data_IF_799147869565
#
_entry.id   IF_799147869565
#
_cell.length_a   1.000
_cell.length_b   1.000
_cell.length_c   1.000
_cell.angle_alpha   90.00
_cell.angle_beta   90.00
_cell.angle_gamma   90.00
#
_symmetry.space_group_name_H-M   'P 1'
#
loop_
_entity.id
_entity.type
_entity.pdbx_description
1 polymer ?
#
# COMPACT_ATOMS: atom_id res chain seq x y z
N UNK A 1 -55.88 -26.11 38.65
CA UNK A 1 -54.73 -26.68 38.25
C UNK A 1 -54.05 -24.96 37.27
N UNK A 2 -55.37 -24.57 37.04
CA UNK A 2 -54.73 -23.27 36.06
C UNK A 2 -54.38 -22.17 37.37
N UNK A 3 -54.67 -22.60 38.88
CA UNK A 3 -54.26 -21.29 39.23
C UNK A 3 -53.24 -21.70 40.09
N UNK A 4 -52.53 -22.65 39.73
CA UNK A 4 -51.54 -23.49 40.59
C UNK A 4 -50.44 -22.87 39.65
N UNK A 5 -50.70 -22.73 37.96
CA UNK A 5 -49.87 -22.64 37.44
C UNK A 5 -49.16 -20.77 37.20
N UNK A 6 -50.52 -20.38 37.57
CA UNK A 6 -50.70 -18.79 37.62
C UNK A 6 -49.47 -18.31 38.92
N UNK A 7 -49.92 -18.92 39.98
CA UNK A 7 -48.87 -18.36 41.37
C UNK A 7 -47.62 -19.10 41.13
N UNK A 8 -47.57 -20.29 40.59
CA UNK A 8 -45.58 -20.47 40.06
C UNK A 8 -45.14 -19.15 38.95
N UNK A 9 -46.24 -18.99 38.30
CA UNK A 9 -45.30 -18.05 37.60
C UNK A 9 -45.20 -16.98 37.84
N UNK A 10 -46.07 -16.44 38.98
CA UNK A 10 -46.24 -15.09 39.33
C UNK A 10 -44.53 -15.16 40.69
N UNK A 11 -44.45 -16.26 41.23
CA UNK A 11 -43.09 -16.37 41.75
C UNK A 11 -42.08 -16.05 41.24
N UNK A 12 -42.35 -16.74 39.83
CA UNK A 12 -40.81 -17.13 39.26
C UNK A 12 -40.47 -15.42 38.76
N UNK A 13 -41.57 -14.91 38.49
CA UNK A 13 -41.53 -13.48 38.05
C UNK A 13 -40.92 -12.80 39.07
N UNK A 14 -41.17 -12.78 40.02
CA UNK A 14 -40.19 -11.98 41.23
C UNK A 14 -38.89 -12.70 41.80
N UNK A 15 -38.96 -13.77 41.39
CA UNK A 15 -37.58 -14.38 42.06
C UNK A 15 -36.62 -13.71 40.59
N UNK A 16 -36.92 -14.04 39.53
CA UNK A 16 -35.92 -13.13 38.40
C UNK A 16 -35.21 -11.86 39.04
N UNK A 17 -35.44 -10.98 39.24
CA UNK A 17 -35.19 -9.85 39.40
C UNK A 17 -34.18 -9.80 41.03
N UNK A 18 -34.22 -11.02 41.80
CA UNK A 18 -33.60 -11.18 43.17
C UNK A 18 -31.97 -12.00 42.67
N UNK A 19 -32.36 -12.78 41.85
CA UNK A 19 -31.90 -13.47 41.30
C UNK A 19 -30.52 -13.21 40.95
N UNK A 20 -31.13 -11.97 39.66
CA UNK A 20 -29.98 -11.02 38.74
C UNK A 20 -29.60 -9.87 40.05
N UNK A 21 -29.93 -9.28 40.49
CA UNK A 21 -29.63 -8.57 41.73
C UNK A 21 -28.15 -9.21 42.30
N UNK A 22 -28.95 -10.28 42.83
CA UNK A 22 -27.87 -10.95 43.69
C UNK A 22 -26.78 -11.48 43.10
N UNK A 23 -26.80 -11.84 41.83
CA UNK A 23 -25.49 -12.25 40.97
C UNK A 23 -24.48 -11.03 41.14
N UNK A 24 -25.29 -9.95 40.36
CA UNK A 24 -24.79 -8.51 40.59
C UNK A 24 -24.10 -7.91 41.33
N UNK A 25 -24.43 -7.94 42.68
CA UNK A 25 -23.76 -7.80 43.96
C UNK A 25 -22.73 -8.61 43.84
N UNK A 26 -23.02 -9.83 44.43
CA UNK A 26 -22.24 -10.97 44.52
C UNK A 26 -20.59 -10.67 43.77
N UNK A 27 -20.65 -10.70 42.24
CA UNK A 27 -19.69 -10.58 41.58
C UNK A 27 -19.43 -9.01 40.78
N UNK A 28 -20.14 -8.13 41.79
CA UNK A 28 -19.65 -6.63 41.42
C UNK A 28 -18.32 -6.46 41.63
N UNK A 29 -17.20 -7.25 42.33
CA UNK A 29 -15.71 -6.59 42.27
C UNK A 29 -15.01 -7.00 40.95
N UNK A 30 -15.99 -8.28 40.44
CA UNK A 30 -14.84 -9.29 39.50
C UNK A 30 -15.63 -8.26 38.17
N UNK A 31 -16.92 -8.06 38.19
CA UNK A 31 -17.29 -6.81 36.85
C UNK A 31 -16.16 -5.33 37.55
N UNK A 32 -16.36 -4.57 38.63
CA UNK A 32 -15.71 -3.62 38.24
C UNK A 32 -14.29 -3.59 38.01
N UNK A 33 -13.85 -5.33 38.39
CA UNK A 33 -12.04 -5.20 37.69
C UNK A 33 -12.17 -5.60 36.21
N UNK A 34 -13.28 -5.72 35.60
CA UNK A 34 -13.47 -6.39 34.33
C UNK A 34 -13.33 -5.13 33.47
N UNK A 35 -14.47 -4.04 34.42
CA UNK A 35 -14.65 -2.78 33.35
C UNK A 35 -13.15 -1.88 33.76
N UNK A 36 -12.71 -2.04 34.63
CA UNK A 36 -11.28 -1.33 34.99
C UNK A 36 -10.05 -1.80 34.20
N UNK A 37 -10.46 -3.11 33.75
CA UNK A 37 -8.96 -4.00 32.54
C UNK A 37 -9.56 -3.42 31.42
N UNK A 38 -10.93 -3.04 31.34
CA UNK A 38 -11.34 -2.66 30.02
C UNK A 38 -10.96 -1.48 29.80
N UNK A 39 -11.00 -0.79 30.88
CA UNK A 39 -10.68 0.80 30.72
C UNK A 39 -9.07 0.93 30.25
N UNK A 40 -8.18 0.11 30.79
CA UNK A 40 -6.83 0.18 30.78
C UNK A 40 -6.42 -0.82 29.27
N UNK A 41 -7.20 -1.00 28.45
CA UNK A 41 -6.63 -1.62 27.82
C UNK A 41 -6.44 -2.88 27.74
N UNK A 42 -6.10 -3.47 28.43
CA UNK A 42 -5.85 -5.07 29.07
C UNK A 42 -6.86 -5.46 28.93
N UNK A 43 -7.33 -5.94 27.71
CA UNK A 43 -8.27 -7.24 27.56
C UNK A 43 -7.17 -9.04 27.06
N UNK A 44 -7.77 -9.43 28.12
CA UNK A 44 -6.89 -10.87 28.21
C UNK A 44 -5.44 -10.68 28.34
N UNK A 45 -5.12 -9.98 28.93
CA UNK A 45 -3.38 -9.75 28.92
C UNK A 45 -2.01 -9.30 28.25
N UNK A 46 -2.91 -8.54 27.20
CA UNK A 46 -2.32 -7.93 26.15
C UNK A 46 -2.06 -6.52 26.70
N UNK A 47 -1.20 -5.53 26.91
CA UNK A 47 -0.99 -4.71 26.68
C UNK A 47 -0.91 -4.18 24.70
N UNK A 48 -1.81 -3.00 24.67
CA UNK A 48 -1.59 -2.81 23.33
C UNK A 48 -0.65 -1.90 22.83
N UNK A 49 0.40 -2.43 22.80
CA UNK A 49 1.65 -2.26 22.22
C UNK A 49 1.85 -1.00 21.11
N UNK A 50 1.29 0.02 20.14
CA UNK A 50 1.42 0.30 19.25
C UNK A 50 2.58 0.79 18.52
N UNK A 51 3.77 1.08 20.01
CA UNK A 51 4.80 1.70 19.33
C UNK A 51 5.74 0.29 18.08
N UNK A 52 5.81 -0.87 18.76
CA UNK A 52 6.60 -1.71 17.66
C UNK A 52 5.78 -2.07 16.20
N UNK A 53 4.48 -2.16 16.52
CA UNK A 53 3.68 -1.71 15.13
C UNK A 53 4.55 -0.80 14.28
N UNK A 54 4.01 0.67 14.68
CA UNK A 54 4.63 1.64 14.18
C UNK A 54 5.98 1.58 13.51
N UNK A 55 6.78 1.45 14.75
CA UNK A 55 8.23 1.31 14.29
C UNK A 55 8.48 1.07 12.89
N UNK A 56 7.67 -0.67 12.94
CA UNK A 56 7.94 -1.43 11.77
C UNK A 56 7.22 -0.87 10.59
N UNK A 57 5.74 -0.48 10.67
CA UNK A 57 5.28 0.61 9.80
C UNK A 57 6.11 1.41 8.83
N UNK A 58 6.62 2.36 10.03
CA UNK A 58 7.46 3.42 9.21
C UNK A 58 8.97 2.92 8.35
N UNK A 59 9.74 1.90 8.87
CA UNK A 59 10.55 1.37 8.52
C UNK A 59 10.20 0.85 7.14
N UNK A 60 8.98 0.03 6.81
CA UNK A 60 8.20 -0.57 5.73
C UNK A 60 7.95 0.61 4.69
N UNK A 61 7.41 1.76 5.32
CA UNK A 61 6.65 3.24 4.30
C UNK A 61 8.21 3.86 4.01
N UNK A 62 9.58 3.93 4.24
CA UNK A 62 10.56 4.43 3.87
C UNK A 62 11.00 3.45 2.64
N UNK A 63 11.17 2.19 3.57
CA UNK A 63 11.70 1.23 1.91
C UNK A 63 10.64 0.93 0.84
N UNK A 64 9.47 1.34 0.96
CA UNK A 64 8.06 1.76 -0.41
C UNK A 64 8.89 2.93 -1.02
N UNK A 65 8.82 3.94 -0.09
CA UNK A 65 9.15 4.98 -0.68
C UNK A 65 10.21 5.21 -1.56
N UNK A 66 11.46 4.45 -0.99
CA UNK A 66 13.19 4.86 -1.96
C UNK A 66 12.90 3.63 -2.86
N UNK A 67 11.94 2.97 -2.64
CA UNK A 67 12.01 1.81 -4.10
C UNK A 67 11.33 1.93 -5.22
N UNK A 68 10.85 3.75 -5.43
CA UNK A 68 10.03 4.32 -6.66
C UNK A 68 11.01 5.00 -7.38
N UNK A 69 11.31 4.55 -8.31
CA UNK A 69 12.72 5.53 -9.25
C UNK A 69 12.12 7.08 -9.79
N UNK A 70 13.38 7.38 -8.93
CA UNK A 70 13.22 8.82 -9.04
C UNK A 70 13.37 10.09 -10.09
N UNK A 71 13.75 8.91 -11.35
CA UNK A 71 14.32 9.95 -12.18
C UNK A 71 13.52 8.96 -13.44
N UNK A 72 12.73 9.93 -14.02
CA UNK A 72 11.76 9.77 -15.32
C UNK A 72 13.05 10.38 -16.45
N UNK A 73 13.18 9.60 -17.29
CA UNK A 73 14.62 9.53 -18.41
C UNK A 73 13.79 10.73 -19.75
N UNK A 74 14.15 11.58 -19.76
CA UNK A 74 13.88 12.24 -20.92
C UNK A 74 14.38 12.45 -21.85
N UNK A 75 14.38 12.19 -23.12
CA UNK A 75 14.73 11.44 -24.52
C UNK A 75 14.94 12.79 -25.19
N UNK A 76 16.31 12.90 -25.65
CA UNK A 76 16.72 13.96 -26.50
C UNK A 76 15.93 14.36 -27.71
N UNK A 77 14.98 15.50 -27.51
CA UNK A 77 13.91 15.78 -28.78
C UNK A 77 12.04 16.25 -27.72
N UNK A 78 12.05 15.46 -26.83
CA UNK A 78 10.99 16.29 -25.85
C UNK A 78 11.47 17.53 -25.52
N UNK A 79 10.63 18.36 -26.43
CA UNK A 79 10.80 19.73 -25.34
C UNK A 79 10.14 19.74 -24.04
N UNK A 80 10.99 20.26 -23.41
CA UNK A 80 10.74 20.24 -21.76
C UNK A 80 9.19 19.81 -21.40
N UNK A 81 9.13 18.56 -20.52
CA UNK A 81 7.91 18.09 -20.49
C UNK A 81 7.05 18.87 -19.85
N UNK A 82 6.11 19.58 -19.82
CA UNK A 82 4.71 20.31 -19.29
C UNK A 82 4.54 19.46 -18.30
N UNK A 83 4.76 18.39 -17.88
CA UNK A 83 4.69 17.65 -16.37
C UNK A 83 5.13 18.30 -15.05
N UNK A 84 6.18 19.82 -15.34
CA UNK A 84 6.38 20.50 -13.83
C UNK A 84 5.34 22.37 -14.07
N UNK A 85 4.27 22.27 -15.26
CA UNK A 85 3.23 22.98 -15.22
C UNK A 85 2.04 22.61 -14.91
N UNK A 86 1.54 21.22 -14.95
CA UNK A 86 0.22 20.59 -14.38
C UNK A 86 -0.02 20.63 -13.13
N UNK A 87 0.88 20.70 -12.04
CA UNK A 87 1.25 20.79 -10.63
C UNK A 87 0.57 22.19 -10.10
N UNK A 88 -0.10 22.87 -11.26
CA UNK A 88 -0.37 24.63 -10.75
C UNK A 88 -2.11 24.58 -11.13
N UNK A 89 -2.88 23.66 -11.79
CA UNK A 89 -4.58 23.48 -11.52
C UNK A 89 -4.39 23.10 -10.47
N UNK A 90 -5.35 24.02 -9.75
CA UNK A 90 -5.85 24.16 -7.82
C UNK A 90 -6.57 23.36 -7.73
N UNK A 91 -6.03 21.77 -8.12
CA UNK A 91 -6.47 20.68 -7.08
C UNK A 91 -5.14 20.48 -5.79
N UNK A 92 -5.60 20.28 -4.78
CA UNK A 92 -5.02 19.96 -3.45
C UNK A 92 -4.37 18.66 -4.12
N UNK A 93 -3.02 18.49 -3.27
CA UNK A 93 -2.80 16.65 -3.57
C UNK A 93 -3.41 16.09 -2.46
N UNK A 94 -3.92 15.13 -3.00
CA UNK A 94 -5.02 14.89 -2.26
C UNK A 94 -4.21 13.65 -0.89
N UNK A 95 -3.18 13.53 -0.98
CA UNK A 95 -2.13 13.46 0.17
C UNK A 95 -1.89 14.54 1.22
N UNK A 96 -2.36 15.97 0.80
CA UNK A 96 -2.09 17.48 1.26
C UNK A 96 -3.62 17.52 2.49
N UNK A 97 -4.47 17.30 1.57
CA UNK A 97 -5.80 17.22 2.03
C UNK A 97 -5.76 15.61 3.17
N UNK A 98 -5.43 14.54 3.26
CA UNK A 98 -4.85 14.02 4.22
C UNK A 98 -4.77 14.58 5.51
N UNK A 99 -3.70 15.18 5.08
CA UNK A 99 -2.37 15.94 6.23
C UNK A 99 -3.46 16.62 7.20
N UNK A 100 -3.71 18.30 6.35
CA UNK A 100 -4.50 18.92 7.10
C UNK A 100 -6.06 18.47 8.00
N UNK A 101 -6.77 17.40 7.17
CA UNK A 101 -7.78 16.58 8.17
C UNK A 101 -7.04 16.07 9.38
N UNK A 102 -5.86 15.54 9.24
CA UNK A 102 -5.09 15.15 10.23
C UNK A 102 -5.10 15.80 11.62
N UNK A 103 -4.21 16.63 11.09
CA UNK A 103 -3.69 18.11 11.83
C UNK A 103 -5.09 18.47 12.48
N UNK A 104 -6.13 18.56 12.52
CA UNK A 104 -7.28 18.87 13.33
C UNK A 104 -8.24 17.47 13.66
N UNK A 105 -8.17 16.32 12.98
CA UNK A 105 -8.92 15.19 13.54
C UNK A 105 -8.05 13.86 12.95
N UNK A 106 -7.11 13.38 13.55
CA UNK A 106 -6.32 12.55 13.57
C UNK A 106 -6.91 11.18 12.89
N UNK A 107 -8.22 10.98 13.33
CA UNK A 107 -8.80 9.63 13.17
C UNK A 107 -9.23 9.81 11.53
N UNK A 108 -10.13 11.07 11.27
CA UNK A 108 -10.79 11.45 10.16
C UNK A 108 -9.91 11.04 8.99
N UNK A 109 -8.53 11.75 9.38
CA UNK A 109 -7.10 11.57 8.54
C UNK A 109 -6.83 10.04 8.11
N UNK A 110 -6.91 9.90 9.36
CA UNK A 110 -6.88 7.87 9.03
C UNK A 110 -7.85 7.15 8.11
N UNK A 111 -8.87 7.55 8.20
CA UNK A 111 -10.02 6.95 7.33
C UNK A 111 -9.97 7.65 6.28
N UNK A 112 -9.79 8.81 5.62
CA UNK A 112 -9.78 9.36 4.41
C UNK A 112 -8.47 8.86 3.71
N UNK A 113 -7.17 8.68 4.52
CA UNK A 113 -5.79 8.42 3.93
C UNK A 113 -6.19 6.62 3.26
N UNK A 114 -6.94 5.65 4.71
CA UNK A 114 -7.38 4.43 4.10
C UNK A 114 -8.52 4.50 2.90
N UNK A 115 -9.08 5.44 2.47
CA UNK A 115 -9.85 4.91 1.52
C UNK A 115 -9.02 5.41 0.19
N UNK A 116 -8.65 6.05 0.18
CA UNK A 116 -7.16 6.59 -0.53
C UNK A 116 -6.90 5.74 -1.25
N UNK A 117 -5.88 4.98 0.00
CA UNK A 117 -5.28 3.52 -0.48
C UNK A 117 -5.96 2.88 -1.13
N UNK A 118 -7.17 2.79 -0.82
CA UNK A 118 -8.16 1.48 -1.04
C UNK A 118 -8.39 1.66 -2.82
N UNK A 119 -8.68 3.40 -3.04
CA UNK A 119 -8.82 3.95 -4.20
C UNK A 119 -8.04 3.48 -5.07
N UNK A 120 -6.52 3.78 -4.87
CA UNK A 120 -5.41 3.86 -5.87
C UNK A 120 -5.16 2.18 -5.93
N UNK A 121 -5.30 0.78 -5.18
CA UNK A 121 -5.53 -0.41 -5.37
C UNK A 121 -6.38 -1.02 -6.34
N UNK A 122 -7.53 -0.34 -6.00
CA UNK A 122 -8.17 -0.81 -7.41
C UNK A 122 -8.25 -0.33 -8.66
N UNK A 123 -7.21 1.13 -8.84
CA UNK A 123 -6.94 1.35 -10.00
C UNK A 123 -5.98 0.76 -10.75
N UNK A 124 -4.80 0.46 -9.75
CA UNK A 124 -3.93 -0.50 -10.22
C UNK A 124 -4.59 -1.64 -10.95
N UNK A 125 -5.36 -2.24 -10.19
CA UNK A 125 -5.98 -3.43 -10.76
C UNK A 125 -6.75 -3.29 -11.92
N UNK A 126 -7.30 -2.37 -12.25
CA UNK A 126 -8.38 -2.13 -13.39
C UNK A 126 -7.20 -1.88 -14.28
N UNK A 127 -6.45 -0.75 -14.22
CA UNK A 127 -5.00 -0.75 -15.69
C UNK A 127 -4.58 -1.40 -15.62
N UNK A 128 -4.59 -2.68 -15.52
CA UNK A 128 -3.71 -3.76 -16.11
C UNK A 128 -4.86 -5.17 -16.62
N UNK A 129 -5.66 -4.74 -17.22
CA UNK A 129 -6.97 -5.51 -18.23
C UNK A 129 -7.90 -6.20 -17.10
N UNK A 130 -8.86 -6.58 -18.07
CA UNK A 130 -9.73 -7.78 -17.48
C UNK A 130 -9.51 -8.20 -16.12
N UNK A 131 -10.05 -8.44 -15.07
CA UNK A 131 -9.38 -8.82 -13.62
C UNK A 131 -11.03 -9.80 -13.17
N UNK A 132 -11.39 -10.85 -13.17
CA UNK A 132 -11.93 -11.42 -12.44
C UNK A 132 -12.60 -10.64 -11.07
N UNK A 133 -12.95 -9.38 -10.32
CA UNK A 133 -12.81 -9.07 -9.27
C UNK A 133 -14.37 -9.22 -8.49
N UNK A 134 -14.28 -10.06 -7.46
CA UNK A 134 -15.33 -10.62 -6.73
C UNK A 134 -16.35 -9.33 -6.79
N UNK A 135 -17.21 -9.38 -6.65
CA UNK A 135 -18.52 -8.38 -6.49
C UNK A 135 -18.14 -7.68 -5.49
N UNK A 136 -17.50 -8.22 -4.40
CA UNK A 136 -17.38 -7.31 -3.15
C UNK A 136 -15.99 -6.87 -3.04
N UNK A 137 -15.60 -6.05 -3.46
CA UNK A 137 -13.89 -5.72 -3.36
C UNK A 137 -13.45 -5.63 -2.17
N UNK A 138 -12.94 -6.42 -1.27
CA UNK A 138 -12.89 -6.07 0.12
C UNK A 138 -10.91 -6.32 0.00
N UNK A 139 -10.22 -5.34 1.30
CA UNK A 139 -9.04 -5.29 1.43
C UNK A 139 -7.94 -6.56 1.37
N UNK A 140 -8.50 -7.32 2.07
CA UNK A 140 -7.95 -8.43 1.97
C UNK A 140 -8.23 -9.31 0.03
N UNK A 141 -9.34 -8.70 -0.60
CA UNK A 141 -8.86 -9.47 -2.10
C UNK A 141 -8.36 -9.05 -2.56
N UNK A 142 -8.37 -7.41 -2.63
CA UNK A 142 -6.98 -6.76 -3.02
C UNK A 142 -6.06 -6.92 -2.80
N UNK A 143 -5.06 -7.40 -1.42
CA UNK A 143 -3.86 -7.52 -1.54
C UNK A 143 -3.84 -9.26 -2.14
N UNK A 144 -4.71 -9.92 -2.22
CA UNK A 144 -4.69 -11.13 -2.77
C UNK A 144 -4.32 -11.47 -4.22
N UNK A 145 -5.52 -10.23 -5.12
CA UNK A 145 -5.42 -10.23 -6.00
C UNK A 145 -3.81 -10.15 -6.82
N UNK A 146 -3.53 -8.42 -5.83
CA UNK A 146 -2.03 -7.84 -5.93
C UNK A 146 -1.18 -8.77 -5.87
N UNK A 147 -1.00 -9.68 -4.97
CA UNK A 147 0.12 -10.63 -4.38
C UNK A 147 -0.11 -11.94 -5.69
N UNK A 148 -0.96 -12.54 -6.14
CA UNK A 148 -1.40 -13.34 -7.21
C UNK A 148 -0.69 -13.27 -8.74
N UNK A 149 -0.85 -11.82 -8.94
CA UNK A 149 -0.33 -11.46 -9.95
C UNK A 149 1.03 -10.44 -10.21
N UNK A 150 1.34 -10.56 -8.71
CA UNK A 150 2.28 -9.47 -8.63
C UNK A 150 2.79 -7.90 -9.46
N UNK A 151 1.48 -7.62 -9.18
CA UNK A 151 1.28 -6.47 -9.76
C UNK A 151 1.68 -5.34 -8.67
N UNK A 152 2.08 -5.47 -7.73
CA UNK A 152 3.04 -4.43 -6.52
C UNK A 152 4.65 -5.36 -5.93
N UNK A 153 5.33 -4.26 -5.64
CA UNK A 153 6.59 -4.60 -5.67
C UNK A 153 6.26 -5.78 -3.72
N UNK A 154 7.09 -6.07 -3.53
CA UNK A 154 6.54 -7.10 -2.26
C UNK A 154 7.40 -6.01 -0.94
N UNK A 155 8.33 -5.10 -1.25
CA UNK A 155 8.48 -3.78 0.20
C UNK A 155 7.10 -3.44 0.16
N UNK A 156 6.29 -2.76 -0.85
CA UNK A 156 5.05 -2.10 -1.19
C UNK A 156 4.06 -3.47 -0.40
N UNK A 157 3.85 -4.04 -0.70
CA UNK A 157 2.45 -5.12 -0.26
C UNK A 157 3.17 -5.31 1.31
N UNK A 158 4.31 -5.16 1.96
CA UNK A 158 4.89 -5.84 3.45
C UNK A 158 4.38 -4.41 3.66
N UNK A 159 4.80 -3.10 3.19
CA UNK A 159 4.09 -1.45 3.90
C UNK A 159 2.71 -1.77 4.07
N UNK A 160 2.25 -1.74 2.92
CA UNK A 160 0.44 -1.97 2.93
C UNK A 160 0.07 -3.06 4.32
N UNK A 161 0.23 -4.16 4.12
CA UNK A 161 0.09 -5.14 5.09
C UNK A 161 0.19 -4.45 6.87
N UNK A 162 1.71 -4.14 6.81
CA UNK A 162 1.66 -3.08 7.93
C UNK A 162 0.88 -2.19 8.78
N UNK A 163 0.69 -1.40 7.80
CA UNK A 163 -0.59 -0.32 7.36
C UNK A 163 -2.10 -0.44 7.81
N UNK A 164 -2.34 -1.64 7.33
CA UNK A 164 -3.57 -2.17 7.50
C UNK A 164 -3.56 -2.67 9.30
N UNK A 165 -2.71 -3.71 9.48
CA UNK A 165 -2.72 -3.99 10.81
C UNK A 165 -2.30 -2.71 11.85
N UNK A 166 -1.75 -2.01 11.64
CA UNK A 166 -1.61 -0.65 12.59
C UNK A 166 -3.20 0.06 12.85
N UNK A 167 -4.00 0.28 11.24
CA UNK A 167 -5.03 1.15 11.14
C UNK A 167 -6.32 0.53 11.85
N UNK A 168 -6.22 -0.63 11.88
CA UNK A 168 -7.10 -1.57 12.42
C UNK A 168 -6.67 -1.95 14.02
N UNK A 169 -5.89 -1.71 14.61
CA UNK A 169 -5.58 -1.84 15.82
C UNK A 169 -5.83 -0.54 16.18
N UNK A 170 -5.72 0.83 15.46
CA UNK A 170 -6.04 1.96 15.93
C UNK A 170 -7.54 2.21 16.48
N UNK A 171 -8.50 1.63 14.73
CA UNK A 171 -9.71 1.84 15.18
C UNK A 171 -10.16 0.60 16.20
N UNK A 172 -9.80 -0.27 16.25
CA UNK A 172 -10.23 -1.31 17.49
C UNK A 172 -9.90 -1.07 18.89
N UNK A 173 -8.90 0.06 19.01
CA UNK A 173 -8.44 0.13 20.71
C UNK A 173 -9.25 2.45 20.55
N UNK A 174 -10.31 2.34 19.94
CA UNK A 174 -10.70 4.28 19.84
C UNK A 174 -10.50 4.11 21.18
N UNK A 175 -10.36 5.46 21.59
CA UNK A 175 -10.07 6.21 22.75
C UNK A 175 -8.75 5.55 23.81
N UNK A 176 -8.03 4.68 23.18
CA UNK A 176 -7.06 4.34 23.80
C UNK A 176 -5.59 4.75 22.97
N UNK A 177 -5.67 5.22 22.07
CA UNK A 177 -4.60 5.34 21.37
C UNK A 177 -4.25 6.79 21.64
N UNK A 178 -3.28 7.40 21.69
CA UNK A 178 -2.73 9.11 21.55
C UNK A 178 -2.87 9.42 19.98
N UNK A 179 -3.46 10.90 20.10
CA UNK A 179 -3.45 11.57 18.58
C UNK A 179 -1.55 11.36 18.07
N UNK A 180 -1.04 11.14 18.67
CA UNK A 180 0.32 11.52 18.11
C UNK A 180 0.81 10.05 17.68
N UNK A 181 0.22 8.75 18.17
CA UNK A 181 0.30 7.57 17.41
C UNK A 181 -0.78 7.54 16.08
N UNK A 182 -1.80 8.24 16.09
CA UNK A 182 -2.64 8.18 14.94
C UNK A 182 -1.82 8.98 13.78
N UNK A 183 -1.20 10.28 14.40
CA UNK A 183 -0.50 11.19 12.92
C UNK A 183 0.71 10.32 12.84
N UNK A 184 1.62 9.72 13.64
CA UNK A 184 2.65 8.74 12.85
C UNK A 184 2.15 7.82 12.14
N UNK A 185 0.74 6.99 12.00
CA UNK A 185 0.05 6.20 11.19
C UNK A 185 -0.19 6.75 9.85
N UNK A 186 -0.56 8.31 10.36
CA UNK A 186 -0.86 8.28 8.88
C UNK A 186 0.36 9.10 8.20
N UNK A 187 1.07 10.07 8.42
CA UNK A 187 2.57 10.16 7.96
C UNK A 187 2.82 8.47 7.25
N UNK A 188 3.59 7.54 7.86
CA UNK A 188 3.61 6.60 7.26
C UNK A 188 3.12 6.52 5.96
N UNK A 189 1.66 6.04 6.20
CA UNK A 189 0.46 6.11 5.61
C UNK A 189 -0.10 6.53 4.38
N UNK A 190 0.82 8.09 4.02
CA UNK A 190 1.00 9.03 3.24
C UNK A 190 2.17 8.62 2.29
N UNK A 191 3.54 8.32 2.73
CA UNK A 191 4.31 7.52 2.07
C UNK A 191 4.13 5.83 1.22
N UNK A 192 3.27 5.50 2.15
CA UNK A 192 2.64 4.78 1.05
C UNK A 192 1.81 4.94 -0.02
N UNK A 193 0.81 5.84 0.15
CA UNK A 193 0.23 6.64 -1.34
C UNK A 193 0.81 7.54 -2.16
N UNK A 194 1.67 7.89 -1.46
CA UNK A 194 2.79 8.25 -2.50
C UNK A 194 3.58 7.63 -3.52
N UNK A 195 4.32 6.45 -2.94
CA UNK A 195 4.30 5.19 -3.65
C UNK A 195 3.62 4.48 -4.32
N UNK A 196 2.36 4.30 -4.12
CA UNK A 196 0.81 3.54 -5.10
C UNK A 196 0.83 4.96 -6.37
N UNK A 197 0.79 5.89 -5.87
CA UNK A 197 0.66 6.83 -7.21
C UNK A 197 1.71 7.22 -8.15
N UNK A 198 2.67 6.62 -7.54
CA UNK A 198 3.58 6.35 -8.90
C UNK A 198 3.61 5.36 -9.84
N UNK A 199 2.86 4.59 -9.02
CA UNK A 199 2.68 3.00 -10.30
C UNK A 199 2.23 3.49 -11.33
N UNK A 200 2.85 3.19 -12.47
CA UNK A 200 2.13 4.05 -13.81
C UNK A 200 1.07 2.89 -13.68
N UNK A 201 0.08 4.16 -14.51
CA UNK A 201 -1.13 3.59 -14.43
C UNK A 201 -1.46 3.34 -16.41
N UNK A 202 -1.74 2.59 -17.44
CA UNK A 202 -1.86 2.70 -18.55
C UNK A 202 -0.67 1.64 -19.74
N UNK A 203 -0.75 1.67 -20.32
CA UNK A 203 -0.40 1.01 -21.29
C UNK A 203 1.34 0.92 -21.23
N UNK A 204 1.65 -0.08 -20.68
CA UNK A 204 3.69 0.18 -20.94
C UNK A 204 3.95 -0.57 -22.13
N UNK A 205 4.79 0.22 -22.73
CA UNK A 205 4.69 -0.17 -23.87
C UNK A 205 6.35 -0.17 -24.14
N UNK A 206 6.84 -1.44 -24.56
CA UNK A 206 8.88 -1.72 -24.63
C UNK A 206 9.20 -0.49 -25.47
N UNK A 207 9.86 0.37 -24.77
CA UNK A 207 10.77 1.45 -25.59
C UNK A 207 11.94 1.04 -26.23
N UNK A 208 12.88 0.38 -25.35
CA UNK A 208 14.28 -0.58 -26.00
C UNK A 208 14.28 -1.45 -24.33
N UNK A 209 15.28 -2.43 -25.33
CA UNK A 209 15.09 -4.47 -24.78
C UNK A 209 16.72 -4.18 -24.72
N UNK A 210 17.55 -5.31 -23.68
CA UNK A 210 18.97 -5.34 -23.61
C UNK A 210 19.56 -4.26 -23.20
N UNK A 211 18.99 -3.11 -22.68
CA UNK A 211 20.12 -2.10 -22.36
C UNK A 211 21.14 -2.96 -20.87
N UNK A 212 22.78 -2.74 -21.43
CA UNK A 212 23.77 -2.94 -20.56
C UNK A 212 23.43 -2.38 -19.08
N UNK A 213 23.54 -3.44 -17.97
CA UNK A 213 23.65 -2.39 -16.60
C UNK A 213 24.87 -2.85 -16.03
N UNK A 214 25.05 -2.22 -15.37
CA UNK A 214 26.36 -1.75 -13.88
C UNK A 214 26.39 -1.32 -12.94
N UNK A 215 27.31 -2.15 -12.21
CA UNK A 215 27.05 -2.34 -10.93
C UNK A 215 28.58 -0.97 -10.05
N UNK A 216 28.69 -0.22 -11.13
CA UNK A 216 29.55 0.93 -10.95
C UNK A 216 29.34 2.17 -11.97
N UNK A 217 29.31 3.37 -10.93
CA UNK A 217 29.01 4.58 -12.01
C UNK A 217 29.96 4.67 -12.86
N UNK A 218 31.00 4.53 -13.23
CA UNK A 218 31.72 4.36 -14.16
C UNK A 218 31.55 3.41 -15.28
N UNK A 219 30.39 2.55 -15.40
CA UNK A 219 29.89 1.85 -16.36
C UNK A 219 30.95 0.73 -17.05
N UNK A 220 31.75 0.53 -16.15
CA UNK A 220 32.99 -0.70 -16.63
C UNK A 220 32.85 -2.10 -15.83
N UNK A 221 32.52 -1.86 -14.71
CA UNK A 221 31.57 -3.69 -14.13
C UNK A 221 30.28 -3.77 -14.71
N UNK A 222 30.22 -4.63 -16.21
CA UNK A 222 28.80 -4.97 -16.50
C UNK A 222 28.00 -6.17 -15.82
N UNK A 223 26.81 -6.02 -15.46
CA UNK A 223 26.36 -6.89 -14.84
C UNK A 223 25.97 -8.34 -15.52
N UNK A 224 25.90 -9.14 -15.34
CA UNK A 224 26.05 -10.65 -16.15
C UNK A 224 24.40 -11.08 -16.03
N UNK A 225 23.96 -11.63 -16.67
CA UNK A 225 22.66 -12.43 -17.04
C UNK A 225 21.35 -11.51 -16.64
N UNK A 226 21.41 -9.88 -16.45
CA UNK A 226 20.39 -9.54 -16.57
C UNK A 226 20.75 -7.90 -17.27
N UNK A 227 19.92 -7.70 -18.00
CA UNK A 227 19.79 -6.54 -18.61
C UNK A 227 18.56 -5.34 -18.22
N UNK A 228 18.60 -4.48 -18.92
CA UNK A 228 17.97 -3.47 -18.46
C UNK A 228 16.48 -3.63 -19.55
N UNK A 229 15.34 -3.14 -19.28
CA UNK A 229 14.32 -2.75 -19.86
C UNK A 229 13.47 -1.47 -20.13
N UNK A 230 13.67 -0.61 -20.90
CA UNK A 230 12.95 0.66 -21.13
C UNK A 230 11.50 0.74 -21.23
N UNK A 231 10.78 1.20 -20.28
CA UNK A 231 9.52 1.18 -20.79
C UNK A 231 9.21 2.55 -21.18
N UNK A 232 8.13 2.68 -22.13
CA UNK A 232 7.34 4.14 -21.99
C UNK A 232 6.12 3.87 -21.00
N UNK A 233 5.73 4.81 -20.36
CA UNK A 233 4.72 4.81 -19.58
C UNK A 233 3.81 6.03 -19.73
N UNK A 234 2.39 6.02 -19.67
CA UNK A 234 1.92 6.90 -20.41
C UNK A 234 0.31 6.84 -20.96
N UNK A 235 -0.52 7.99 -20.84
CA UNK A 235 -2.32 7.32 -21.65
C UNK A 235 -1.51 7.41 -22.80
N UNK A 236 -2.84 6.79 -23.50
CA UNK A 236 -2.80 6.59 -25.66
C UNK A 236 -2.10 8.16 -25.90
N UNK A 237 -2.91 9.07 -25.05
CA UNK A 237 -2.57 10.06 -26.04
C UNK A 237 -1.66 11.59 -24.98
N UNK A 238 -1.53 11.00 -24.17
CA UNK A 238 -0.90 12.13 -23.01
C UNK A 238 0.80 11.81 -23.38
N UNK A 239 1.77 12.60 -22.62
CA UNK A 239 3.09 12.75 -22.27
C UNK A 239 3.44 11.33 -21.86
N UNK A 240 4.45 10.87 -22.61
CA UNK A 240 5.30 9.45 -22.05
C UNK A 240 6.48 9.69 -21.17
N UNK A 241 6.51 8.36 -19.81
CA UNK A 241 7.56 8.71 -19.10
C UNK A 241 8.59 8.10 -19.98
N UNK A 242 9.73 7.74 -19.52
CA UNK A 242 10.31 6.75 -19.50
C UNK A 242 11.06 5.92 -18.54
N UNK A 243 11.31 5.01 -18.26
CA UNK A 243 12.12 4.32 -17.13
C UNK A 243 12.37 2.84 -17.33
N UNK A 244 13.84 2.59 -16.74
CA UNK A 244 14.44 1.30 -17.01
C UNK A 244 14.33 0.55 -15.85
N UNK A 245 13.99 -0.96 -15.97
CA UNK A 245 14.25 -1.92 -14.91
C UNK A 245 15.38 -3.26 -15.36
N UNK A 246 15.30 -4.05 -14.22
CA UNK A 246 16.03 -5.42 -14.37
C UNK A 246 15.03 -6.28 -15.25
N UNK A 247 15.60 -7.32 -16.04
CA UNK A 247 15.01 -8.25 -16.39
C UNK A 247 16.05 -9.24 -16.72
N UNK A 248 16.11 -11.03 -16.49
CA UNK A 248 16.20 -11.74 -17.24
C UNK A 248 16.13 -12.23 -18.15
N UNK A 249 14.40 -11.40 -18.76
CA UNK A 249 13.96 -12.26 -19.99
C UNK A 249 14.65 -11.47 -21.08
N UNK A 250 14.96 -12.39 -22.38
CA UNK A 250 15.60 -11.54 -23.50
C UNK A 250 14.26 -11.47 -24.99
N UNK A 251 13.35 -11.96 -24.70
CA UNK A 251 12.08 -12.04 -25.44
C UNK A 251 11.13 -10.84 -26.07
N UNK A 252 11.53 -9.34 -25.42
CA UNK A 252 10.70 -8.58 -25.36
C UNK A 252 11.32 -7.81 -26.90
N UNK A 253 10.32 -7.32 -27.51
CA UNK A 253 10.27 -6.78 -28.68
C UNK A 253 10.20 -5.18 -28.56
N UNK A 254 10.69 -4.13 -28.78
CA UNK A 254 10.39 -3.19 -28.94
C UNK A 254 8.70 -2.68 -29.54
N UNK A 255 8.33 -1.82 -29.02
CA UNK A 255 7.05 -1.26 -29.07
C UNK A 255 5.72 -2.78 -28.46
N UNK A 256 6.19 -3.24 -27.65
CA UNK A 256 4.89 -4.28 -27.52
C UNK A 256 4.38 -3.57 -26.36
N UNK A 257 2.56 -3.75 -26.14
CA UNK A 257 2.35 -4.07 -24.50
C UNK A 257 2.60 -4.88 -24.04
N UNK A 258 3.20 -4.65 -22.51
CA UNK A 258 3.39 -5.56 -21.42
C UNK A 258 2.38 -5.28 -20.34
N UNK A 259 2.13 -6.06 -19.68
CA UNK A 259 1.41 -6.18 -18.25
C UNK A 259 2.53 -5.55 -17.02
N UNK A 260 2.22 -5.16 -16.31
CA UNK A 260 3.05 -4.50 -14.96
C UNK A 260 3.02 -5.84 -14.28
N UNK A 261 3.85 -6.76 -14.49
CA UNK A 261 4.46 -7.91 -13.59
C UNK A 261 6.04 -7.86 -12.75
N UNK A 262 6.16 -8.27 -11.69
CA UNK A 262 7.36 -8.52 -11.00
C UNK A 262 7.52 -10.07 -10.67
N UNK A 263 9.24 -9.65 -10.54
CA UNK A 263 9.36 -11.40 -10.08
C UNK A 263 9.96 -11.15 -8.60
N UNK A 264 9.54 -11.90 -7.26
CA UNK A 264 10.47 -11.53 -6.01
C UNK A 264 11.54 -12.55 -6.25
N UNK A 265 11.98 -13.20 -6.91
CA UNK A 265 13.15 -13.97 -6.98
C UNK A 265 14.30 -13.61 -7.14
N UNK A 266 14.70 -12.37 -7.67
CA UNK A 266 15.70 -11.71 -8.26
C UNK A 266 15.40 -9.81 -7.67
N UNK A 267 16.54 -9.69 -7.15
CA UNK A 267 16.77 -8.08 -6.08
C UNK A 267 18.18 -7.65 -6.83
N UNK A 268 18.29 -6.56 -7.43
CA UNK A 268 19.28 -6.05 -7.96
C UNK A 268 19.61 -4.48 -7.15
N UNK A 269 20.55 -4.44 -6.45
CA UNK A 269 20.68 -3.34 -5.76
C UNK A 269 21.55 -2.10 -6.82
N UNK A 270 22.20 -1.27 -6.23
CA UNK A 270 22.22 0.44 -6.74
C UNK A 270 22.84 -0.40 -8.15
N UNK A 271 22.27 0.28 -9.36
CA UNK A 271 22.67 -0.01 -10.53
C UNK A 271 22.59 1.08 -11.78
N UNK A 272 24.15 0.90 -12.21
CA UNK A 272 23.86 2.27 -13.37
C UNK A 272 23.78 1.78 -14.84
N UNK A 273 23.12 2.36 -15.63
CA UNK A 273 23.40 1.98 -16.95
C UNK A 273 23.83 3.60 -17.89
N UNK A 274 24.61 2.94 -19.68
CA UNK A 274 24.44 4.30 -20.47
C UNK A 274 23.58 4.00 -21.06
N UNK A 275 22.80 5.58 -21.13
CA UNK A 275 21.47 5.55 -21.69
C UNK A 275 22.01 5.15 -23.80
N UNK A 276 21.07 4.36 -24.45
CA UNK A 276 21.22 4.08 -25.53
C UNK A 276 21.23 5.36 -26.38
N UNK A 277 20.38 6.33 -26.21
CA UNK A 277 20.16 7.87 -27.45
C UNK A 277 20.83 8.90 -26.92
N UNK A 278 21.10 8.85 -25.45
CA UNK A 278 22.00 10.28 -24.91
C UNK A 278 23.55 9.71 -25.15
N UNK A 279 23.79 8.44 -24.21
CA UNK A 279 25.63 8.17 -24.46
C UNK A 279 25.48 8.02 -22.19
N UNK A 280 24.77 9.44 -22.39
CA UNK A 280 25.22 9.78 -20.75
C UNK A 280 25.00 8.19 -19.55
N UNK A 281 25.77 8.69 -18.57
CA UNK A 281 25.69 7.16 -17.88
C UNK A 281 24.74 8.38 -16.54
N UNK A 282 23.65 7.24 -16.03
CA UNK A 282 22.70 7.84 -15.49
C UNK A 282 22.31 6.46 -14.59
N UNK A 283 21.82 6.42 -13.06
CA UNK A 283 21.73 5.42 -12.03
C UNK A 283 20.27 5.63 -12.56
N UNK A 284 20.35 4.11 -12.97
CA UNK A 284 18.66 3.48 -13.08
C UNK A 284 18.41 3.16 -11.93
N UNK A 285 18.48 2.67 -10.74
CA UNK A 285 18.09 2.50 -9.58
C UNK A 285 18.54 2.37 -8.42
N UNK A 286 17.80 2.69 -7.56
CA UNK A 286 19.14 2.56 -6.32
C UNK A 286 18.84 0.68 -5.80
N UNK A 287 17.68 0.15 -5.86
CA UNK A 287 17.41 -1.14 -5.50
C UNK A 287 15.92 -1.25 -6.09
N UNK A 288 16.40 -2.74 -6.84
CA UNK A 288 14.62 -2.86 -7.86
C UNK A 288 14.86 -4.63 -8.18
N UNK A 289 13.58 -4.66 -8.02
CA UNK A 289 12.89 -6.19 -8.65
C UNK A 289 13.17 -6.62 -10.05
N UNK A 290 13.08 -7.47 -10.40
CA UNK A 290 12.97 -8.48 -12.07
C UNK A 290 11.62 -7.75 -12.43
N UNK A 291 11.40 -6.96 -13.44
CA UNK A 291 10.30 -7.04 -14.08
C UNK A 291 10.15 -7.76 -15.15
N UNK A 292 8.81 -9.00 -15.22
CA UNK A 292 8.70 -10.00 -15.79
C UNK A 292 7.38 -9.86 -17.05
N UNK A 293 6.92 -8.66 -17.05
CA UNK A 293 5.39 -8.61 -17.72
C UNK A 293 5.67 -9.33 -18.99
N UNK A 294 4.19 -9.73 -18.74
CA UNK A 294 3.92 -10.77 -20.36
C UNK A 294 3.65 -9.60 -21.39
N UNK A 295 3.96 -9.95 -22.68
CA UNK A 295 3.20 -8.92 -24.10
C UNK A 295 1.79 -9.23 -23.88
N UNK A 296 1.07 -8.23 -23.81
CA UNK A 296 -0.16 -7.97 -23.91
C UNK A 296 -0.86 -8.08 -25.68
N UNK A 297 -1.05 -9.30 -25.98
CA UNK A 297 -0.94 -9.50 -27.52
C UNK A 297 -2.88 -8.82 -27.70
N UNK A 298 -2.53 -7.76 -28.31
CA UNK A 298 -4.28 -7.13 -28.70
C UNK A 298 -5.00 -8.34 -29.64
N UNK A 299 -5.72 -8.73 -29.31
CA UNK A 299 -6.91 -9.82 -29.63
C UNK A 299 -7.77 -8.79 -30.39
#
# INVERSE_FOLDING_TARGET
MKEYAEFIQAIASLLWPIVTTGVIVYYRKEVKDLLTRIKRGKFLGQEFELEAPLKRLDLRALAAADAVPHHPITLPGDKKSLATELTSTGLSDPAEEVLQTAEVIPYSGLTMLSDLIDKELREIIYSQGEVDLPLIFTQTTAQMVLKKRNLLAPHLLRALRAFYTVRNSIVHARGQVSDTEVLSAVDSGVKILKALQNIPRGINVIHRSGVKLYSDPECKKERQGVSGIILAMGDKSGPKTYQIYPTTRIDYRVGDPVAWEWSQKNTWGQTWYRDPDTGKIELAWEESMEFVGRPLHST
#
